data_IF_120730892987
#
_entry.id   IF_120730892987
#
_cell.length_a   1.000
_cell.length_b   1.000
_cell.length_c   1.000
_cell.angle_alpha   90.00
_cell.angle_beta   90.00
_cell.angle_gamma   90.00
#
_symmetry.space_group_name_H-M   'P 1'
#
loop_
_entity.id
_entity.type
_entity.pdbx_description
1 polymer ?
#
# COMPACT_ATOMS: atom_id res chain seq x y z
N UNK A 1 15.99 -22.63 -30.58
CA UNK A 1 15.67 -23.89 -29.61
C UNK A 1 15.77 -24.80 -30.97
N UNK A 2 16.09 -26.47 -30.28
CA UNK A 2 16.26 -27.33 -31.06
C UNK A 2 15.17 -27.51 -31.28
N UNK A 3 13.82 -27.19 -31.07
CA UNK A 3 12.46 -27.71 -31.16
C UNK A 3 11.34 -26.56 -30.91
N UNK A 4 10.72 -26.63 -32.11
CA UNK A 4 9.94 -25.47 -31.84
C UNK A 4 8.32 -25.63 -30.75
N UNK A 5 8.24 -26.53 -30.40
CA UNK A 5 7.28 -26.96 -28.80
C UNK A 5 7.81 -27.66 -27.70
N UNK A 6 6.99 -27.68 -26.75
CA UNK A 6 7.25 -28.33 -25.88
C UNK A 6 6.88 -30.14 -25.89
N UNK A 7 7.01 -30.83 -25.27
CA UNK A 7 6.57 -32.36 -25.04
C UNK A 7 4.71 -32.27 -25.29
N UNK A 8 4.45 -31.44 -24.45
CA UNK A 8 2.59 -31.61 -24.67
C UNK A 8 2.29 -30.78 -26.24
N UNK A 9 3.04 -30.45 -27.07
CA UNK A 9 3.20 -29.30 -28.16
C UNK A 9 2.87 -28.08 -27.80
N UNK A 10 2.80 -27.44 -27.07
CA UNK A 10 2.32 -26.41 -26.58
C UNK A 10 3.99 -25.24 -27.27
N UNK A 11 3.64 -24.58 -28.08
CA UNK A 11 4.42 -23.50 -28.70
C UNK A 11 4.85 -22.20 -28.13
N UNK A 12 5.70 -21.38 -28.52
CA UNK A 12 6.30 -20.29 -27.71
C UNK A 12 5.30 -19.44 -27.03
N UNK A 13 4.26 -19.04 -27.99
CA UNK A 13 3.19 -17.85 -26.99
C UNK A 13 2.36 -18.44 -26.16
N UNK A 14 1.88 -19.90 -26.48
CA UNK A 14 1.20 -20.50 -25.69
C UNK A 14 1.88 -20.61 -24.00
N UNK A 15 3.45 -20.69 -24.18
CA UNK A 15 4.30 -21.05 -23.16
C UNK A 15 4.33 -19.51 -22.33
N UNK A 16 4.45 -18.57 -22.67
CA UNK A 16 4.61 -17.10 -22.54
C UNK A 16 3.52 -16.65 -22.04
N UNK A 17 2.14 -16.85 -23.15
CA UNK A 17 0.78 -15.98 -22.31
C UNK A 17 0.52 -17.21 -20.83
N UNK A 18 0.71 -18.41 -20.90
CA UNK A 18 0.32 -19.11 -19.75
C UNK A 18 1.70 -18.63 -18.61
N UNK A 19 2.76 -18.31 -18.65
CA UNK A 19 3.45 -17.59 -17.83
C UNK A 19 3.04 -16.51 -16.80
N UNK A 20 2.84 -15.44 -17.96
CA UNK A 20 2.06 -14.10 -17.81
C UNK A 20 1.11 -14.72 -16.87
N UNK A 21 -0.02 -15.20 -17.38
CA UNK A 21 -1.15 -15.32 -17.47
C UNK A 21 -0.96 -15.87 -15.52
N UNK A 22 -0.29 -16.33 -15.43
CA UNK A 22 -0.19 -17.16 -13.86
C UNK A 22 0.39 -16.17 -13.38
N UNK A 23 2.07 -15.63 -13.56
CA UNK A 23 2.12 -14.22 -12.54
C UNK A 23 1.09 -13.16 -12.30
N UNK A 24 0.42 -12.90 -13.68
CA UNK A 24 -0.46 -12.22 -13.10
C UNK A 24 -2.06 -12.43 -12.35
N UNK A 25 -2.32 -13.42 -12.38
CA UNK A 25 -3.32 -14.18 -11.03
C UNK A 25 -2.42 -14.33 -9.86
N UNK A 26 -1.25 -14.61 -9.61
CA UNK A 26 -0.86 -14.26 -8.22
C UNK A 26 -0.93 -13.38 -8.01
N UNK A 27 -0.29 -12.24 -8.53
CA UNK A 27 -0.26 -10.79 -8.06
C UNK A 27 -1.67 -10.14 -7.97
N UNK A 28 -2.66 -10.52 -9.08
CA UNK A 28 -4.64 -10.15 -8.56
C UNK A 28 -4.65 -10.70 -7.21
N UNK A 29 -4.21 -11.90 -7.23
CA UNK A 29 -4.47 -12.44 -5.71
C UNK A 29 -4.19 -11.93 -4.06
N UNK A 30 -2.98 -11.46 -4.52
CA UNK A 30 -2.48 -10.58 -3.37
C UNK A 30 -3.26 -9.32 -3.29
N UNK A 31 -3.80 -8.47 -4.13
CA UNK A 31 -4.87 -7.39 -3.70
C UNK A 31 -5.72 -7.94 -3.52
N UNK A 32 -6.63 -8.55 -3.96
CA UNK A 32 -8.00 -9.41 -3.74
C UNK A 32 -7.92 -9.92 -2.26
N UNK A 33 -6.91 -10.72 -1.79
CA UNK A 33 -6.74 -10.84 0.18
C UNK A 33 -6.62 -9.25 0.63
N UNK A 34 -6.09 -8.43 0.28
CA UNK A 34 -6.00 -7.13 1.07
C UNK A 34 -7.68 -6.99 0.90
N UNK A 35 -8.37 -6.63 0.13
CA UNK A 35 -9.76 -6.13 -0.06
C UNK A 35 -10.68 -6.88 1.00
N UNK A 36 -10.09 -8.15 0.40
CA UNK A 36 -10.92 -8.73 1.64
C UNK A 36 -11.07 -8.65 3.34
N UNK A 37 -9.62 -8.74 3.69
CA UNK A 37 -9.48 -8.41 4.65
C UNK A 37 -9.64 -7.03 5.26
N UNK A 38 -9.60 -6.17 4.13
CA UNK A 38 -10.07 -4.60 4.66
C UNK A 38 -11.55 -4.68 5.05
N UNK A 39 -12.26 -4.95 4.43
CA UNK A 39 -14.31 -5.10 4.08
C UNK A 39 -14.47 -5.96 5.16
N UNK A 40 -13.47 -7.09 5.63
CA UNK A 40 -13.69 -7.82 7.16
C UNK A 40 -13.64 -7.02 8.11
N UNK A 41 -12.47 -5.87 8.17
CA UNK A 41 -11.90 -5.42 9.52
C UNK A 41 -13.37 -4.57 9.65
N UNK A 42 -13.89 -3.56 8.46
CA UNK A 42 -14.78 -2.77 8.43
C UNK A 42 -16.06 -3.24 9.13
N UNK A 43 -16.78 -4.57 8.39
CA UNK A 43 -18.01 -4.87 8.85
C UNK A 43 -17.70 -5.30 10.01
N UNK A 44 -16.61 -5.77 11.28
CA UNK A 44 -16.48 -5.90 12.47
C UNK A 44 -16.20 -4.59 13.20
N UNK A 45 -15.62 -3.51 12.35
CA UNK A 45 -15.86 -2.19 13.09
C UNK A 45 -17.67 -1.89 13.72
N UNK A 46 -17.83 -2.07 12.22
CA UNK A 46 -20.05 -1.81 12.06
C UNK A 46 -20.68 -2.87 13.28
N UNK A 47 -20.28 -3.81 13.28
CA UNK A 47 -20.64 -5.10 14.52
C UNK A 47 -20.59 -4.63 15.16
N UNK A 48 -19.29 -4.28 15.96
CA UNK A 48 -18.89 -3.95 17.35
C UNK A 48 -19.02 -2.63 18.06
N UNK A 49 -19.75 -1.45 17.06
CA UNK A 49 -19.85 -0.53 17.62
C UNK A 49 -18.83 0.41 17.37
N UNK A 50 -17.56 -0.14 16.59
CA UNK A 50 -16.26 0.68 16.86
C UNK A 50 -15.95 1.88 16.23
N UNK A 51 -14.87 2.83 16.15
CA UNK A 51 -14.86 4.11 15.83
C UNK A 51 -14.54 3.81 14.23
N UNK A 52 -15.53 5.17 13.52
CA UNK A 52 -15.76 4.98 12.30
C UNK A 52 -14.67 6.59 12.21
N UNK A 53 -13.44 6.66 11.49
CA UNK A 53 -12.81 8.23 11.73
C UNK A 53 -13.45 9.00 10.53
N UNK A 54 -14.03 8.68 9.18
CA UNK A 54 -14.32 9.52 8.30
C UNK A 54 -15.87 8.92 8.00
N UNK A 55 -16.89 9.46 8.95
CA UNK A 55 -18.41 9.22 8.29
C UNK A 55 -18.64 9.97 7.04
N UNK A 56 -18.49 10.96 6.57
CA UNK A 56 -18.14 11.50 5.25
C UNK A 56 -17.57 10.79 4.03
N UNK A 57 -16.57 9.74 4.64
CA UNK A 57 -15.96 8.41 3.60
C UNK A 57 -16.78 7.84 3.40
N UNK A 58 -17.73 7.13 4.24
CA UNK A 58 -18.25 6.10 4.40
C UNK A 58 -19.95 6.50 3.32
N UNK A 59 -20.86 7.50 3.70
CA UNK A 59 -22.10 8.24 3.52
C UNK A 59 -21.32 8.01 1.77
N UNK A 60 -20.14 8.79 1.19
CA UNK A 60 -20.26 8.97 0.00
C UNK A 60 -19.95 7.46 -0.87
N UNK A 61 -18.99 6.61 0.19
CA UNK A 61 -18.95 5.62 -0.36
C UNK A 61 -20.17 4.67 -0.55
N UNK A 62 -21.06 4.66 0.51
CA UNK A 62 -22.51 4.20 0.76
C UNK A 62 -23.04 4.63 -0.85
N UNK A 63 -23.05 5.74 -0.71
CA UNK A 63 -24.04 6.78 -1.88
C UNK A 63 -23.52 6.00 -3.37
N UNK A 64 -22.17 6.03 -3.50
CA UNK A 64 -21.76 5.25 -4.73
C UNK A 64 -22.23 3.84 -4.73
N UNK A 65 -22.06 3.43 -4.18
CA UNK A 65 -22.54 1.59 -4.11
C UNK A 65 -23.36 1.38 -4.41
N UNK A 66 -24.86 2.23 -4.03
CA UNK A 66 -26.57 2.42 -3.99
C UNK A 66 -26.49 1.53 -2.41
N UNK A 67 -26.31 1.51 -1.44
CA UNK A 67 -26.15 0.58 -0.25
C UNK A 67 -26.69 2.10 0.80
N UNK A 68 -27.30 1.80 1.85
CA UNK A 68 -28.33 2.01 2.68
C UNK A 68 -28.06 1.31 4.03
N UNK A 69 -28.45 2.49 5.29
CA UNK A 69 -27.97 1.69 6.65
C UNK A 69 -28.76 2.82 7.31
N UNK A 70 -29.32 2.24 8.59
CA UNK A 70 -30.49 3.39 9.38
C UNK A 70 -29.20 4.12 10.10
N UNK A 71 -28.87 4.17 10.45
CA UNK A 71 -27.04 4.52 11.30
C UNK A 71 -26.48 4.06 10.68
N UNK A 72 -24.71 4.73 10.83
CA UNK A 72 -23.43 4.73 10.79
C UNK A 72 -22.92 3.09 10.51
N UNK A 73 -23.03 2.31 11.72
CA UNK A 73 -22.36 1.33 12.05
C UNK A 73 -23.23 0.60 11.14
N UNK A 74 -24.19 0.22 10.52
CA UNK A 74 -25.29 -0.31 10.15
C UNK A 74 -24.71 -0.41 8.49
N UNK A 75 -24.76 1.13 8.01
CA UNK A 75 -24.15 1.10 7.00
C UNK A 75 -22.91 0.80 6.76
N UNK A 76 -22.23 0.84 7.41
CA UNK A 76 -20.53 0.12 7.10
C UNK A 76 -20.86 -1.39 6.89
N UNK A 77 -21.26 -1.77 7.49
CA UNK A 77 -21.57 -3.30 7.61
C UNK A 77 -22.36 -3.66 6.56
N UNK A 78 -23.24 -2.76 5.52
CA UNK A 78 -23.53 -3.07 4.62
C UNK A 78 -22.81 -2.65 3.14
N UNK A 79 -21.92 -1.78 3.74
CA UNK A 79 -20.97 -1.54 2.52
C UNK A 79 -20.29 -2.28 2.62
N UNK A 80 -19.43 -3.24 3.64
CA UNK A 80 -18.42 -4.38 3.91
C UNK A 80 -18.76 -5.47 3.44
N UNK A 81 -20.53 -5.84 3.63
CA UNK A 81 -21.42 -7.01 3.09
C UNK A 81 -21.54 -6.74 1.66
N UNK A 82 -21.94 -5.59 1.19
CA UNK A 82 -22.00 -5.48 -0.60
C UNK A 82 -20.71 -5.84 -1.47
N UNK A 83 -19.23 -5.11 -0.51
CA UNK A 83 -18.05 -5.90 -1.23
C UNK A 83 -17.67 -7.03 -1.62
N UNK A 84 -18.20 -8.23 -0.11
CA UNK A 84 -17.62 -9.55 0.07
C UNK A 84 -18.57 -10.36 -0.94
N UNK A 85 -19.85 -9.88 -0.48
CA UNK A 85 -20.99 -11.20 -1.31
C UNK A 85 -20.33 -10.78 -2.77
N UNK A 86 -20.12 -9.28 -3.70
CA UNK A 86 -19.36 -9.49 -4.78
C UNK A 86 -18.04 -10.02 -5.15
N UNK A 87 -17.46 -10.14 -4.37
CA UNK A 87 -16.27 -10.50 -4.43
C UNK A 87 -16.05 -12.42 -4.79
N UNK A 88 -17.15 -12.63 -3.70
CA UNK A 88 -17.15 -14.10 -3.93
C UNK A 88 -18.16 -14.52 -4.76
N UNK A 89 -18.45 -13.84 -5.85
CA UNK A 89 -19.57 -14.25 -7.18
C UNK A 89 -18.71 -15.22 -7.72
N UNK A 90 -19.66 -16.51 -8.54
CA UNK A 90 -19.10 -16.93 -9.24
C UNK A 90 -18.64 -16.34 -10.49
N UNK A 91 -18.10 -16.96 -11.42
CA UNK A 91 -17.01 -16.80 -12.71
C UNK A 91 -18.05 -15.78 -13.39
N UNK A 92 -19.24 -16.95 -13.98
CA UNK A 92 -20.42 -16.82 -14.68
C UNK A 92 -21.52 -15.53 -14.28
N UNK A 93 -21.28 -14.84 -13.42
CA UNK A 93 -22.30 -13.86 -12.80
C UNK A 93 -20.87 -12.43 -12.84
N UNK A 94 -21.38 -11.42 -13.71
CA UNK A 94 -20.53 -10.24 -13.65
C UNK A 94 -20.85 -9.76 -12.16
N UNK A 95 -19.84 -9.18 -11.72
CA UNK A 95 -19.76 -8.11 -10.60
C UNK A 95 -20.21 -7.05 -10.63
N UNK A 96 -21.44 -6.63 -9.61
CA UNK A 96 -22.14 -5.51 -9.94
C UNK A 96 -21.45 -4.45 -9.36
N UNK A 97 -20.16 -4.01 -8.43
CA UNK A 97 -19.65 -3.11 -8.00
C UNK A 97 -19.01 -2.47 -9.21
N UNK A 98 -18.69 -3.30 -10.04
CA UNK A 98 -17.81 -2.75 -10.93
C UNK A 98 -18.13 -1.51 -12.19
N UNK A 99 -19.62 -1.98 -11.89
CA UNK A 99 -20.22 -0.89 -13.45
C UNK A 99 -20.09 0.50 -12.30
N UNK A 100 -20.27 0.11 -11.08
CA UNK A 100 -20.48 1.60 -10.09
C UNK A 100 -19.09 2.40 -9.87
N UNK A 101 -17.84 1.94 -9.64
CA UNK A 101 -17.25 2.24 -9.94
C UNK A 101 -16.05 2.24 -11.39
N UNK A 102 -16.31 2.35 -11.81
CA UNK A 102 -16.03 2.34 -13.73
C UNK A 102 -16.29 3.57 -14.02
N UNK A 103 -15.54 4.32 -15.26
CA UNK A 103 -15.81 5.43 -15.99
C UNK A 103 -16.39 4.72 -16.95
N UNK A 104 -17.41 5.39 -17.10
CA UNK A 104 -18.87 4.94 -17.58
C UNK A 104 -18.54 4.45 -19.22
N UNK A 105 -18.01 5.00 -19.95
CA UNK A 105 -16.80 4.97 -21.80
C UNK A 105 -16.02 3.54 -21.22
N UNK A 106 -15.57 3.23 -20.46
CA UNK A 106 -14.52 2.22 -20.01
C UNK A 106 -15.35 1.21 -19.69
N UNK A 107 -16.33 0.82 -18.92
CA UNK A 107 -17.34 -0.23 -18.82
C UNK A 107 -18.02 -1.02 -20.33
N UNK A 108 -18.26 0.03 -20.61
CA UNK A 108 -19.19 -0.17 -21.24
C UNK A 108 -18.16 -0.63 -23.00
N UNK A 109 -16.73 -0.44 -22.83
CA UNK A 109 -16.39 -1.06 -23.83
C UNK A 109 -15.46 -2.69 -23.07
N UNK A 110 -15.63 -2.44 -22.05
CA UNK A 110 -14.85 -3.92 -21.07
C UNK A 110 -16.15 -4.67 -21.51
N UNK A 111 -17.76 -4.45 -21.46
CA UNK A 111 -18.69 -5.58 -21.61
C UNK A 111 -18.70 -5.85 -23.34
N UNK A 112 -18.40 -4.54 -24.37
CA UNK A 112 -18.50 -5.19 -25.79
C UNK A 112 -17.24 -6.19 -25.77
N UNK A 113 -15.96 -6.16 -25.18
CA UNK A 113 -14.87 -6.67 -24.90
C UNK A 113 -15.17 -8.51 -24.47
N UNK A 114 -16.10 -8.48 -23.63
CA UNK A 114 -16.88 -9.89 -23.19
C UNK A 114 -15.62 -9.98 -21.97
N UNK A 115 -15.06 -8.66 -21.43
CA UNK A 115 -13.95 -8.65 -20.38
C UNK A 115 -14.40 -8.55 -18.75
N UNK A 116 -15.67 -7.91 -18.68
CA UNK A 116 -16.49 -7.79 -17.47
C UNK A 116 -15.79 -8.88 -16.54
N UNK A 117 -15.61 -9.10 -15.17
CA UNK A 117 -15.05 -9.84 -14.68
C UNK A 117 -16.20 -10.17 -13.74
N UNK A 118 -16.27 -11.94 -13.69
CA UNK A 118 -17.12 -11.86 -12.30
C UNK A 118 -16.76 -12.05 -11.18
N UNK A 119 -17.12 -12.53 -10.19
CA UNK A 119 -16.66 -12.67 -8.75
C UNK A 119 -14.75 -12.91 -8.67
N UNK A 120 -14.27 -11.50 -8.40
CA UNK A 120 -12.81 -11.97 -7.85
C UNK A 120 -11.97 -12.70 -7.78
N UNK A 121 -12.08 -13.51 -6.70
CA UNK A 121 -11.49 -14.56 -6.35
C UNK A 121 -11.81 -16.02 -7.01
N UNK A 122 -12.97 -16.21 -8.19
CA UNK A 122 -13.19 -17.02 -8.82
C UNK A 122 -12.26 -16.95 -10.34
N UNK A 123 -12.29 -15.32 -10.60
CA UNK A 123 -11.22 -14.63 -11.96
C UNK A 123 -9.49 -14.69 -11.62
N UNK A 124 -9.57 -15.27 -10.18
CA UNK A 124 -7.85 -15.61 -9.83
C UNK A 124 -7.69 -17.18 -10.09
N UNK A 125 -8.29 -17.92 -9.19
CA UNK A 125 -8.72 -19.54 -9.39
C UNK A 125 -8.49 -19.86 -10.82
N UNK A 126 -9.51 -19.10 -11.96
CA UNK A 126 -9.81 -19.32 -12.85
C UNK A 126 -8.63 -19.52 -13.80
N UNK A 127 -7.58 -17.62 -13.53
CA UNK A 127 -6.28 -17.60 -14.13
C UNK A 127 -5.42 -18.75 -13.81
N UNK A 128 -5.39 -19.38 -12.52
CA UNK A 128 -4.65 -20.38 -11.91
C UNK A 128 -4.96 -21.59 -12.66
N UNK A 129 -6.09 -22.05 -12.82
CA UNK A 129 -6.29 -23.21 -13.95
C UNK A 129 -5.94 -23.40 -15.07
N UNK A 130 -6.23 -22.06 -15.71
CA UNK A 130 -6.21 -22.03 -17.01
C UNK A 130 -4.79 -21.91 -17.77
N UNK A 131 -3.71 -21.50 -16.90
CA UNK A 131 -2.61 -21.46 -17.11
C UNK A 131 -1.92 -22.45 -16.48
N UNK A 132 -2.47 -23.97 -16.09
CA UNK A 132 -1.98 -25.12 -15.74
C UNK A 132 -1.78 -25.76 -16.92
N UNK A 133 -0.91 -27.37 -16.21
CA UNK A 133 -0.73 -27.94 -17.83
C UNK A 133 -1.88 -28.69 -18.27
N UNK A 134 -1.56 -28.32 -19.21
CA UNK A 134 -2.41 -29.11 -20.36
C UNK A 134 -4.06 -28.68 -20.80
N UNK A 135 -4.41 -27.81 -20.07
CA UNK A 135 -5.48 -27.21 -20.52
C UNK A 135 -5.57 -26.18 -21.11
N UNK A 136 -5.62 -24.75 -21.17
CA UNK A 136 -5.50 -23.56 -22.34
C UNK A 136 -4.27 -23.87 -23.43
N UNK A 137 -4.35 -23.22 -24.34
CA UNK A 137 -3.28 -23.27 -25.28
C UNK A 137 -3.91 -22.33 -26.25
N UNK A 138 -4.82 -21.04 -25.71
CA UNK A 138 -5.09 -19.85 -26.83
C UNK A 138 -4.56 -18.83 -25.94
N UNK A 139 -3.02 -18.22 -26.63
CA UNK A 139 -2.56 -17.15 -25.88
C UNK A 139 -3.57 -16.47 -25.93
N UNK A 140 -4.37 -15.51 -26.97
CA UNK A 140 -5.72 -14.59 -26.83
C UNK A 140 -6.51 -14.69 -25.80
N UNK A 141 -7.05 -15.62 -25.54
CA UNK A 141 -7.66 -16.01 -24.41
C UNK A 141 -7.48 -16.08 -23.15
N UNK A 142 -6.00 -15.93 -23.36
CA UNK A 142 -4.87 -16.15 -21.50
C UNK A 142 -4.84 -14.70 -21.85
N UNK A 143 -4.87 -13.58 -22.76
CA UNK A 143 -3.74 -12.86 -22.39
C UNK A 143 -5.31 -11.47 -22.02
N UNK A 144 -6.55 -12.27 -22.75
CA UNK A 144 -7.77 -11.43 -22.33
C UNK A 144 -8.35 -11.56 -20.99
N UNK A 145 -7.75 -12.82 -20.27
CA UNK A 145 -8.19 -12.84 -18.78
C UNK A 145 -6.96 -12.09 -18.30
N UNK A 146 -5.95 -11.94 -18.51
CA UNK A 146 -4.68 -11.12 -17.71
C UNK A 146 -5.59 -9.79 -17.89
N UNK A 147 -6.34 -9.29 -18.43
CA UNK A 147 -7.07 -7.72 -18.71
C UNK A 147 -8.24 -7.95 -18.01
N UNK A 148 -9.22 -8.77 -17.98
CA UNK A 148 -9.98 -8.92 -16.88
C UNK A 148 -9.91 -9.36 -15.80
N UNK A 149 -8.71 -9.73 -15.06
CA UNK A 149 -7.81 -9.55 -13.67
C UNK A 149 -7.27 -8.32 -13.92
N UNK A 150 -6.97 -7.35 -14.34
CA UNK A 150 -6.51 -5.96 -14.33
C UNK A 150 -7.38 -5.27 -13.61
N UNK A 151 -8.70 -5.46 -14.08
CA UNK A 151 -10.20 -4.67 -13.89
C UNK A 151 -10.34 -5.28 -12.59
N UNK A 152 -10.43 -6.33 -12.12
CA UNK A 152 -11.16 -6.66 -10.69
C UNK A 152 -9.88 -6.18 -9.71
N UNK A 153 -8.71 -6.47 -10.22
CA UNK A 153 -7.80 -6.12 -9.27
C UNK A 153 -7.47 -4.21 -9.07
N UNK A 154 -7.55 -3.90 -10.13
CA UNK A 154 -7.80 -2.27 -10.22
C UNK A 154 -8.65 -1.52 -9.27
N UNK A 155 -10.20 -1.98 -9.72
CA UNK A 155 -10.96 -1.11 -8.74
C UNK A 155 -11.44 -1.93 -7.86
N UNK A 156 -11.43 -3.24 -7.26
CA UNK A 156 -11.79 -4.08 -5.98
C UNK A 156 -10.11 -3.84 -5.44
N UNK A 157 -9.02 -4.53 -5.83
CA UNK A 157 -8.10 -4.47 -5.19
C UNK A 157 -6.99 -3.37 -4.36
N UNK A 158 -7.31 -2.34 -5.19
CA UNK A 158 -6.89 -0.94 -5.18
C UNK A 158 -7.34 -0.22 -4.70
N UNK A 159 -8.48 0.35 -5.33
CA UNK A 159 -9.73 1.40 -5.46
C UNK A 159 -10.21 1.34 -4.24
N UNK A 160 -10.83 -0.13 -4.01
CA UNK A 160 -11.98 -0.73 -3.23
C UNK A 160 -11.20 -0.02 -1.43
N UNK A 161 -10.13 -0.79 -1.43
CA UNK A 161 -8.87 -1.04 -0.60
C UNK A 161 -8.94 0.47 0.03
N UNK A 162 -8.85 1.80 -0.83
CA UNK A 162 -8.37 2.76 -0.32
C UNK A 162 -9.35 3.08 0.18
N UNK A 163 -11.02 3.11 -0.47
CA UNK A 163 -12.16 3.57 -0.18
C UNK A 163 -12.28 3.27 1.09
N UNK A 164 -12.31 2.14 1.24
CA UNK A 164 -12.28 1.15 2.99
C UNK A 164 -11.94 1.82 3.86
N UNK A 165 -10.45 1.94 3.47
CA UNK A 165 -9.38 2.66 4.33
C UNK A 165 -9.66 4.16 4.62
N UNK A 166 -10.17 5.09 3.87
CA UNK A 166 -10.62 6.05 4.09
C UNK A 166 -11.83 6.67 5.04
N UNK A 167 -12.83 5.31 5.29
CA UNK A 167 -13.91 5.14 6.10
C UNK A 167 -13.43 5.06 7.70
N UNK A 168 -12.13 3.79 7.74
CA UNK A 168 -12.22 3.59 8.92
C UNK A 168 -10.74 4.22 9.76
N UNK A 169 -9.69 4.80 9.07
CA UNK A 169 -8.09 4.99 8.94
C UNK A 169 -9.04 6.89 8.83
N UNK A 170 -9.50 7.35 8.29
CA UNK A 170 -9.54 8.85 7.92
C UNK A 170 -8.52 9.32 6.70
N UNK A 171 -9.14 10.19 6.08
CA UNK A 171 -8.98 10.62 4.44
C UNK A 171 -7.47 11.01 4.83
N UNK A 172 -7.26 11.09 3.56
CA UNK A 172 -5.11 11.73 3.30
C UNK A 172 -5.88 13.13 3.38
N UNK A 173 -4.58 13.50 3.85
CA UNK A 173 -4.84 15.47 4.18
C UNK A 173 -3.39 15.39 2.98
N UNK A 174 -3.08 16.98 2.54
CA UNK A 174 -2.03 16.89 1.92
C UNK A 174 -1.39 18.13 2.80
N UNK A 175 -0.06 17.11 3.47
CA UNK A 175 0.46 18.12 4.09
C UNK A 175 2.39 17.37 4.15
N UNK A 176 3.17 18.36 4.76
CA UNK A 176 4.79 18.11 4.96
C UNK A 176 4.78 16.92 5.62
N UNK A 177 5.77 15.86 5.74
CA UNK A 177 6.66 14.87 6.07
C UNK A 177 7.89 14.26 6.08
N UNK A 178 8.93 14.48 7.29
CA UNK A 178 10.06 13.36 7.19
C UNK A 178 9.76 12.13 6.55
N UNK A 179 10.87 11.83 6.20
CA UNK A 179 11.05 10.64 5.24
C UNK A 179 12.43 10.09 5.67
N UNK A 180 12.72 8.62 5.27
CA UNK A 180 14.14 8.13 5.00
C UNK A 180 14.27 7.35 6.92
N UNK A 181 15.67 8.02 6.69
CA UNK A 181 16.16 6.95 8.21
C UNK A 181 16.22 8.14 9.23
N UNK A 182 16.18 9.01 9.02
CA UNK A 182 15.84 10.54 10.44
C UNK A 182 14.68 10.00 10.81
N UNK A 183 13.80 9.12 10.46
CA UNK A 183 12.62 8.91 11.12
C UNK A 183 12.73 8.11 12.16
N UNK A 184 13.98 7.20 12.30
CA UNK A 184 14.28 6.12 13.59
C UNK A 184 14.77 7.30 14.41
N UNK A 185 13.59 7.06 15.62
CA UNK A 185 14.09 8.47 17.08
C UNK A 185 15.11 7.42 18.04
N UNK A 186 16.17 7.03 18.36
CA UNK A 186 17.24 5.96 18.92
C UNK A 186 16.38 5.99 20.80
N UNK A 187 15.92 6.79 20.93
CA UNK A 187 15.38 7.42 22.16
C UNK A 187 13.82 6.68 23.06
N UNK A 188 13.25 6.28 21.42
CA UNK A 188 11.72 4.86 21.53
C UNK A 188 12.34 3.57 21.46
N UNK A 189 11.03 2.99 21.64
CA UNK A 189 11.34 1.92 21.15
C UNK A 189 10.58 1.84 19.70
N UNK A 190 11.28 1.52 18.82
CA UNK A 190 11.19 1.27 17.18
C UNK A 190 10.50 0.00 16.84
N UNK A 191 9.38 0.17 16.63
CA UNK A 191 8.71 -0.78 15.72
C UNK A 191 8.69 -0.81 14.11
N UNK A 192 9.39 -1.18 13.19
CA UNK A 192 8.87 -1.55 12.07
C UNK A 192 7.71 -1.93 11.59
N UNK A 193 7.34 -1.44 10.81
CA UNK A 193 5.81 -2.23 10.48
C UNK A 193 5.81 -2.11 8.89
N UNK A 194 5.64 -3.80 7.96
CA UNK A 194 6.08 -3.72 6.75
C UNK A 194 4.70 -4.28 6.22
N UNK A 195 4.71 -3.97 5.23
CA UNK A 195 3.60 -4.61 4.21
C UNK A 195 1.97 -3.77 3.33
N UNK A 196 1.53 -3.94 3.20
CA UNK A 196 0.44 -3.65 2.73
C UNK A 196 -1.08 -3.21 3.19
N UNK A 197 -1.38 -3.80 4.50
CA UNK A 197 -2.82 -3.45 5.32
C UNK A 197 -2.79 -2.54 6.82
N UNK A 198 -2.91 -1.02 6.29
CA UNK A 198 -2.63 -0.27 7.42
C UNK A 198 -4.09 -0.44 8.63
N UNK A 199 -4.98 -1.00 8.07
CA UNK A 199 -6.13 -1.45 8.81
C UNK A 199 -6.21 -2.64 9.82
N UNK A 200 -4.88 -3.39 9.62
CA UNK A 200 -4.61 -4.40 10.70
C UNK A 200 -3.99 -3.56 12.14
N UNK A 201 -3.33 -2.30 11.64
CA UNK A 201 -2.89 -1.41 12.88
C UNK A 201 -3.13 -0.44 13.48
N UNK A 202 -4.72 -0.44 13.64
CA UNK A 202 -5.67 0.87 13.94
C UNK A 202 -5.06 0.77 15.34
N UNK A 203 -5.71 -0.67 16.15
CA UNK A 203 -5.41 -0.65 17.55
C UNK A 203 -3.88 -0.84 18.40
N UNK A 204 -3.07 -1.14 17.15
CA UNK A 204 -1.76 -0.99 17.42
C UNK A 204 -1.65 0.17 17.79
N UNK A 205 -1.71 1.07 16.80
CA UNK A 205 -1.06 2.86 16.95
C UNK A 205 -2.13 3.48 18.15
N UNK A 206 -3.35 3.26 18.24
CA UNK A 206 -4.15 3.63 19.64
C UNK A 206 -3.26 3.24 20.96
N UNK A 207 -2.83 1.60 21.42
CA UNK A 207 -2.37 1.37 22.18
C UNK A 207 -0.86 1.31 22.48
N UNK A 208 -0.23 2.25 21.56
CA UNK A 208 1.42 2.16 21.64
C UNK A 208 1.16 3.98 22.36
N UNK A 209 0.47 4.81 22.39
CA UNK A 209 0.09 6.06 22.98
C UNK A 209 -0.37 6.23 24.17
N UNK A 210 -1.10 4.69 24.62
CA UNK A 210 -1.67 4.68 25.91
C UNK A 210 -0.76 4.89 26.92
N UNK A 211 -1.16 5.92 27.92
CA UNK A 211 -0.60 6.17 29.15
C UNK A 211 0.24 5.36 30.09
N UNK A 212 -0.43 3.61 29.97
CA UNK A 212 0.29 2.58 30.63
C UNK A 212 0.76 1.76 29.95
N UNK A 213 0.78 1.78 28.16
CA UNK A 213 2.11 1.85 27.29
C UNK A 213 3.15 2.50 27.96
N UNK A 214 2.89 3.69 27.65
CA UNK A 214 3.78 4.87 27.80
C UNK A 214 4.66 4.54 29.31
N UNK A 215 3.75 4.33 30.00
CA UNK A 215 4.40 3.96 31.17
C UNK A 215 5.41 2.97 31.39
N UNK A 216 4.76 1.96 30.80
CA UNK A 216 5.70 0.51 30.45
C UNK A 216 6.85 0.70 29.72
N UNK A 217 6.96 1.85 28.60
CA UNK A 217 8.59 1.59 27.66
C UNK A 217 9.21 2.80 28.54
N UNK A 218 8.61 3.59 29.76
CA UNK A 218 9.49 4.39 30.83
C UNK A 218 10.44 3.62 31.38
N UNK A 219 9.32 2.84 31.79
CA UNK A 219 10.24 2.15 33.17
C UNK A 219 11.18 0.79 32.37
N UNK A 220 11.27 0.67 30.83
CA UNK A 220 12.48 -0.28 30.21
C UNK A 220 13.38 0.95 30.04
N UNK A 221 13.18 1.71 29.89
CA UNK A 221 14.04 3.34 29.79
C UNK A 221 14.17 4.06 28.06
N UNK A 222 13.08 3.91 27.45
CA UNK A 222 12.36 4.62 26.36
C UNK A 222 12.28 5.77 27.13
N UNK A 223 11.21 6.86 25.92
CA UNK A 223 10.92 7.71 26.15
C UNK A 223 9.27 7.59 25.52
N UNK A 224 8.95 6.23 24.73
CA UNK A 224 7.82 5.69 24.25
C UNK A 224 8.63 4.87 23.60
N UNK A 225 7.20 4.81 22.43
CA UNK A 225 7.17 3.59 21.12
C UNK A 225 6.88 5.03 20.19
N UNK A 226 7.53 4.21 18.94
CA UNK A 226 7.72 4.41 17.67
C UNK A 226 7.33 3.78 16.13
N UNK A 227 6.62 4.14 15.65
CA UNK A 227 6.28 3.19 14.56
C UNK A 227 6.58 3.57 13.29
N UNK A 228 7.61 2.94 12.25
CA UNK A 228 8.60 3.05 11.53
C UNK A 228 8.08 2.72 10.17
N UNK A 229 7.52 3.04 9.03
CA UNK A 229 6.79 2.80 8.18
C UNK A 229 7.90 1.92 7.18
N UNK A 230 7.98 1.04 6.38
CA UNK A 230 8.39 0.66 5.08
C UNK A 230 7.17 -0.15 4.62
N UNK A 231 7.72 0.18 2.76
CA UNK A 231 6.68 -0.81 1.78
C UNK A 231 5.67 0.12 1.95
N UNK A 232 4.68 -0.28 0.78
CA UNK A 232 3.26 0.07 1.27
C UNK A 232 2.52 0.45 2.50
N UNK A 233 2.39 -0.09 3.14
CA UNK A 233 1.58 0.14 4.65
C UNK A 233 2.22 1.13 5.16
N UNK A 234 3.52 1.84 5.06
CA UNK A 234 3.97 3.04 5.39
C UNK A 234 3.89 3.74 4.72
N UNK A 235 3.69 3.84 3.52
CA UNK A 235 3.31 4.73 2.56
C UNK A 235 1.75 5.14 3.01
N UNK A 236 0.76 4.15 3.02
CA UNK A 236 -0.62 4.73 3.38
C UNK A 236 -0.60 5.57 4.70
N UNK A 237 0.26 4.86 5.58
CA UNK A 237 0.17 5.34 7.07
C UNK A 237 1.06 6.77 6.46
N UNK A 238 2.18 7.18 6.04
CA UNK A 238 2.65 7.88 5.75
C UNK A 238 1.51 9.07 4.64
N UNK A 239 0.30 8.48 4.13
CA UNK A 239 -0.58 9.37 3.62
C UNK A 239 -1.23 9.73 4.69
N UNK A 240 -2.08 9.07 5.63
CA UNK A 240 -3.14 9.69 6.63
C UNK A 240 -1.98 9.77 7.79
N UNK A 241 -1.02 9.96 7.93
CA UNK A 241 -0.38 10.32 8.96
C UNK A 241 -0.72 11.60 9.82
N UNK A 242 -1.98 12.57 8.96
CA UNK A 242 -2.74 13.44 9.90
C UNK A 242 -3.16 13.00 11.23
N UNK A 243 -3.37 11.39 10.93
CA UNK A 243 -4.90 10.93 12.02
C UNK A 243 -3.71 10.05 12.71
N UNK A 244 -2.75 10.14 12.90
CA UNK A 244 -1.23 9.36 13.37
C UNK A 244 -0.29 9.78 13.75
N UNK A 245 0.24 11.47 13.95
CA UNK A 245 1.40 11.99 14.50
C UNK A 245 1.81 11.71 15.41
N UNK A 246 1.12 11.06 16.43
CA UNK A 246 1.77 11.02 18.24
C UNK A 246 2.68 9.75 17.79
N UNK A 247 2.79 8.73 16.88
CA UNK A 247 3.05 7.66 17.00
C UNK A 247 4.31 6.94 15.39
N UNK A 248 3.52 7.77 14.67
CA UNK A 248 4.18 7.53 13.48
C UNK A 248 5.13 8.41 12.98
N UNK A 249 6.34 7.91 12.63
CA UNK A 249 7.24 8.97 12.70
C UNK A 249 8.10 9.18 11.21
N UNK A 250 7.48 8.22 9.92
CA UNK A 250 7.19 8.28 8.78
C UNK A 250 7.60 7.31 8.17
N UNK A 251 7.67 7.67 6.76
CA UNK A 251 8.11 6.67 5.79
C UNK A 251 9.85 6.17 5.30
N UNK A 252 10.30 5.16 6.06
CA UNK A 252 11.64 4.93 6.23
C UNK A 252 12.15 4.46 4.50
N UNK A 253 11.70 4.28 3.96
CA UNK A 253 11.72 3.25 2.45
C UNK A 253 11.03 2.21 1.94
N UNK A 254 11.54 1.88 0.58
CA UNK A 254 10.71 0.97 0.28
C UNK A 254 11.20 -0.77 0.23
N UNK A 255 10.88 -1.53 -0.36
CA UNK A 255 11.00 -3.57 0.30
C UNK A 255 12.62 -3.49 0.24
N UNK A 256 13.27 -2.62 -0.57
CA UNK A 256 14.94 -3.13 -0.54
C UNK A 256 15.69 -1.76 0.54
N UNK A 257 14.97 -1.11 0.91
CA UNK A 257 15.78 0.14 2.18
C UNK A 257 15.06 -1.06 3.68
N UNK A 258 14.12 -2.23 3.57
CA UNK A 258 14.10 -2.50 4.91
C UNK A 258 15.27 -3.17 5.67
N UNK A 259 16.06 -3.69 4.94
CA UNK A 259 17.14 -4.54 4.94
C UNK A 259 18.54 -3.42 5.83
N UNK A 260 18.48 -2.13 4.93
CA UNK A 260 19.40 -1.60 5.54
C UNK A 260 18.66 -0.55 6.82
N UNK A 261 17.52 -0.42 6.88
CA UNK A 261 16.94 -0.15 8.45
C UNK A 261 17.28 -0.59 9.27
N UNK A 262 16.67 -1.93 9.05
CA UNK A 262 17.52 -3.39 10.15
C UNK A 262 18.66 -3.09 10.45
N UNK A 263 19.79 -2.61 9.72
CA UNK A 263 21.04 -3.02 9.87
C UNK A 263 21.40 -1.64 10.61
N UNK A 264 20.82 -0.39 10.79
CA UNK A 264 21.24 0.72 11.67
C UNK A 264 21.12 -0.10 12.87
N UNK A 265 20.99 -0.98 13.36
CA UNK A 265 20.59 -1.36 14.86
C UNK A 265 19.40 -0.83 15.60
N UNK A 266 18.98 0.20 14.98
CA UNK A 266 17.99 1.27 15.32
C UNK A 266 16.33 0.37 15.66
N UNK A 267 16.06 -0.88 15.01
CA UNK A 267 14.86 -1.11 14.93
C UNK A 267 14.89 -2.18 15.95
N UNK A 268 14.01 -2.07 16.73
CA UNK A 268 13.36 -3.12 17.86
C UNK A 268 12.91 -4.52 17.65
N UNK A 269 11.39 -4.18 16.67
CA UNK A 269 11.15 -4.92 16.25
C UNK A 269 10.65 -4.69 15.29
N UNK A 270 10.18 -6.00 14.63
CA UNK A 270 9.26 -5.90 13.37
C UNK A 270 8.10 -6.48 13.35
N UNK A 271 7.28 -5.81 12.77
CA UNK A 271 5.60 -6.39 12.52
C UNK A 271 5.23 -6.36 11.26
N UNK A 272 4.80 -7.81 10.20
CA UNK A 272 4.52 -8.09 9.23
C UNK A 272 3.37 -8.34 9.06
N UNK A 273 2.80 -7.58 8.16
CA UNK A 273 1.00 -8.74 7.76
C UNK A 273 1.82 -9.70 6.45
N UNK A 274 1.77 -8.28 5.43
CA UNK A 274 1.63 -8.98 4.03
C UNK A 274 2.62 -9.02 2.94
N UNK A 275 2.85 -8.96 1.98
CA UNK A 275 3.96 -9.12 0.67
C UNK A 275 4.98 -8.05 0.94
N UNK A 276 6.60 -7.75 0.43
CA UNK A 276 7.23 -7.35 0.44
C UNK A 276 7.67 -7.12 1.63
N UNK A 277 8.07 -8.05 3.01
CA UNK A 277 8.35 -8.37 4.08
C UNK A 277 9.29 -9.71 2.88
N UNK A 278 10.84 -9.10 3.35
CA UNK A 278 11.74 -9.88 2.63
C UNK A 278 12.14 -11.18 3.53
N UNK A 279 12.70 -12.46 3.22
CA UNK A 279 13.14 -13.52 4.04
C UNK A 279 14.54 -12.86 3.97
N UNK A 280 15.39 -11.62 3.37
CA UNK A 280 16.76 -11.26 3.64
C UNK A 280 16.24 -10.55 4.92
N UNK A 281 15.52 -9.93 5.96
CA UNK A 281 15.28 -9.79 7.16
C UNK A 281 15.44 -10.44 8.11
N UNK A 282 15.11 -12.11 8.01
CA UNK A 282 15.84 -13.18 8.94
C UNK A 282 17.07 -12.79 9.51
N UNK A 283 18.02 -12.94 8.92
CA UNK A 283 19.25 -13.39 8.94
C UNK A 283 19.98 -11.82 9.71
N UNK A 284 19.90 -10.91 9.57
CA UNK A 284 19.45 -9.40 9.81
C UNK A 284 19.01 -9.56 11.39
N UNK A 285 17.98 -10.05 11.54
CA UNK A 285 17.05 -10.05 12.87
C UNK A 285 17.36 -11.09 13.84
N UNK A 286 17.74 -12.58 13.01
CA UNK A 286 18.74 -13.45 14.33
C UNK A 286 20.37 -12.14 14.76
N UNK A 287 20.83 -11.88 14.14
CA UNK A 287 22.72 -11.26 14.61
C UNK A 287 22.11 -10.37 15.17
N UNK A 288 21.31 -8.79 15.00
CA UNK A 288 20.71 -7.90 15.70
C UNK A 288 19.79 -8.06 16.94
N UNK A 289 19.69 -9.56 17.09
CA UNK A 289 18.40 -9.77 18.12
C UNK A 289 17.20 -9.08 18.08
N UNK A 290 16.46 -8.62 16.89
CA UNK A 290 15.19 -7.93 16.77
C UNK A 290 14.49 -9.07 16.14
N UNK A 291 13.33 -8.75 17.45
CA UNK A 291 12.23 -9.91 17.47
C UNK A 291 11.08 -9.56 16.11
N UNK A 292 10.64 -10.32 15.55
CA UNK A 292 9.85 -10.81 14.13
C UNK A 292 8.53 -11.10 15.00
N UNK A 293 7.11 -10.72 14.50
CA UNK A 293 5.91 -11.21 14.30
C UNK A 293 5.41 -10.72 12.99
N UNK A 294 4.87 -11.88 12.76
CA UNK A 294 3.65 -12.11 11.83
C UNK A 294 2.61 -11.62 12.00
N UNK A 295 1.65 -11.46 11.44
CA UNK A 295 0.20 -11.22 12.07
C UNK A 295 -0.65 -11.64 10.85
N UNK A 296 -0.32 -12.22 9.64
CA UNK A 296 -1.08 -12.86 8.96
C UNK A 296 0.03 -14.02 8.39
N UNK A 297 -0.81 -15.28 7.95
CA UNK A 297 0.39 -15.96 7.78
C UNK A 297 0.96 -15.75 5.66
N UNK A 298 0.16 -15.58 4.72
CA UNK A 298 0.59 -15.49 3.74
C UNK A 298 1.69 -15.22 3.46
N UNK A 299 2.04 -14.14 4.66
CA UNK A 299 3.91 -13.66 4.28
C UNK A 299 4.78 -14.11 5.75
N UNK A 300 4.55 -15.15 6.23
CA UNK A 300 5.07 -16.14 7.35
C UNK A 300 6.79 -16.11 7.00
N UNK A 301 7.45 -15.53 7.71
CA UNK A 301 8.93 -15.73 7.58
C UNK A 301 9.35 -17.30 8.50
N UNK A 302 10.40 -17.29 8.06
CA UNK A 302 10.48 -19.01 9.10
C UNK A 302 11.20 -18.63 10.43
N UNK A 303 11.83 -17.55 10.57
CA UNK A 303 12.46 -17.06 12.26
C UNK A 303 11.56 -16.10 12.57
N UNK A 304 10.14 -15.36 12.31
CA UNK A 304 9.00 -14.76 13.19
C UNK A 304 8.31 -15.97 13.46
N UNK A 305 7.71 -14.68 14.81
CA UNK A 305 6.68 -15.53 14.99
C UNK A 305 4.72 -15.55 15.14
N UNK A 306 4.31 -16.36 14.80
CA UNK A 306 3.05 -15.94 14.33
C UNK A 306 1.78 -15.50 15.48
N UNK A 307 1.58 -14.46 14.89
CA UNK A 307 0.37 -13.98 16.09
C UNK A 307 -0.87 -13.36 14.83
N UNK A 308 -1.44 -13.91 14.75
CA UNK A 308 -2.74 -14.13 13.55
C UNK A 308 -3.72 -13.15 14.29
N UNK A 309 -3.63 -11.53 13.47
CA UNK A 309 -5.00 -11.21 13.55
C UNK A 309 -5.91 -11.31 13.12
N UNK A 310 -6.97 -11.22 13.70
CA UNK A 310 -8.20 -11.03 13.68
C UNK A 310 -8.83 -9.63 14.17
N UNK A 311 -10.10 -8.89 13.43
CA UNK A 311 -10.61 -7.71 14.48
C UNK A 311 -11.05 -7.89 16.31
N UNK A 312 -11.98 -8.94 15.92
CA UNK A 312 -12.04 -9.51 17.32
C UNK A 312 -10.44 -9.95 17.95
N UNK A 313 -9.68 -10.56 18.06
CA UNK A 313 -8.26 -10.98 18.57
C UNK A 313 -7.47 -9.95 18.54
N UNK A 314 -7.43 -8.53 18.29
CA UNK A 314 -6.84 -7.55 17.96
C UNK A 314 -5.68 -7.23 18.91
N UNK A 315 -6.69 -6.99 19.92
CA UNK A 315 -5.94 -6.43 21.37
C UNK A 315 -5.08 -7.60 22.27
N UNK A 316 -5.18 -8.72 21.85
CA UNK A 316 -4.54 -9.50 22.09
C UNK A 316 -3.06 -9.63 21.37
N UNK A 317 -3.36 -9.48 20.25
CA UNK A 317 -2.04 -9.40 19.20
C UNK A 317 -1.21 -8.11 19.75
N UNK A 318 -1.99 -7.05 19.77
CA UNK A 318 -0.97 -5.84 20.27
C UNK A 318 -0.57 -5.98 21.61
N UNK A 319 -1.46 -6.43 22.25
CA UNK A 319 -0.15 -6.57 24.02
C UNK A 319 0.76 -7.53 23.55
N UNK A 320 0.47 -8.33 23.03
CA UNK A 320 1.81 -9.58 22.70
C UNK A 320 2.61 -8.47 21.89
N UNK A 321 2.80 -8.05 21.19
CA UNK A 321 3.40 -6.31 20.18
C UNK A 321 3.89 -5.80 20.95
N UNK A 322 3.65 -4.88 22.28
CA UNK A 322 3.56 -4.11 22.96
C UNK A 322 4.75 -4.79 24.16
N UNK A 323 4.48 -5.92 24.04
CA UNK A 323 5.27 -7.02 25.20
C UNK A 323 6.57 -6.89 24.92
N UNK A 324 6.53 -8.02 23.75
CA UNK A 324 7.79 -8.70 23.12
C UNK A 324 8.75 -7.06 22.53
N UNK A 325 7.94 -6.27 22.09
CA UNK A 325 8.78 -5.11 21.66
C UNK A 325 9.62 -4.26 22.97
N UNK A 326 8.72 -4.43 23.98
CA UNK A 326 9.70 -3.78 25.50
C UNK A 326 10.66 -4.62 25.93
N UNK A 327 10.28 -6.02 25.63
CA UNK A 327 11.69 -7.31 25.89
C UNK A 327 12.42 -6.99 25.01
N UNK A 328 12.66 -6.96 23.70
CA UNK A 328 13.40 -7.35 22.58
C UNK A 328 14.54 -5.41 22.46
N UNK A 329 13.65 -4.52 23.17
CA UNK A 329 14.45 -2.86 23.12
C UNK A 329 15.58 -3.24 24.37
N UNK A 330 14.96 -4.18 25.78
CA UNK A 330 15.54 -4.16 26.50
C UNK A 330 17.10 -4.65 26.69
N UNK A 331 16.72 -6.49 25.78
CA UNK A 331 17.88 -7.27 25.65
C UNK A 331 18.55 -6.32 24.67
N UNK A 332 18.59 -5.77 23.59
CA UNK A 332 19.28 -4.97 22.79
C UNK A 332 19.93 -3.85 23.61
N UNK A 333 19.52 -3.11 24.13
CA UNK A 333 19.97 -1.64 24.44
C UNK A 333 21.18 -2.07 25.46
N UNK A 334 22.66 -1.53 25.19
CA UNK A 334 23.80 -1.84 25.37
C UNK A 334 24.86 -3.22 24.47
N UNK A 335 23.91 -3.55 24.28
CA UNK A 335 24.38 -4.87 23.19
C UNK A 335 24.65 -4.70 21.75
N UNK A 336 23.65 -3.73 21.43
CA UNK A 336 23.79 -3.72 19.83
C UNK A 336 24.17 -2.24 19.77
N UNK A 337 24.83 -2.36 18.45
CA UNK A 337 25.42 -1.01 18.31
C UNK A 337 24.37 -0.01 17.05
N UNK A 338 23.99 1.20 17.66
CA UNK A 338 23.28 2.27 16.61
C UNK A 338 23.87 2.84 16.08
N UNK A 339 23.99 2.64 14.65
CA UNK A 339 24.13 3.70 13.35
C UNK A 339 23.30 4.06 12.49
N UNK A 340 22.26 5.09 12.81
CA UNK A 340 21.60 5.67 11.43
C UNK A 340 21.85 6.79 11.33
N UNK A 341 22.12 6.93 10.19
CA UNK A 341 22.39 8.29 9.15
C UNK A 341 21.38 9.07 9.26
N UNK A 342 21.50 10.42 10.07
CA UNK A 342 20.59 11.71 10.49
C UNK A 342 20.46 12.21 9.33
N UNK A 343 21.31 12.49 8.17
CA UNK A 343 21.27 12.99 7.09
C UNK A 343 20.64 12.43 5.76
N UNK A 344 20.03 10.98 5.89
CA UNK A 344 19.32 10.19 5.16
C UNK A 344 17.97 10.47 4.75
N UNK A 345 17.14 11.43 3.42
CA UNK A 345 15.79 11.14 3.67
C UNK A 345 15.87 12.69 3.58
N UNK A 346 14.35 13.23 3.75
CA UNK A 346 14.08 14.45 3.55
C UNK A 346 13.05 14.63 4.84
N UNK A 347 13.27 16.22 5.41
CA UNK A 347 11.91 16.57 6.35
C UNK A 347 10.71 17.33 5.84
N UNK A 348 10.64 17.33 4.12
CA UNK A 348 9.72 18.07 3.84
C UNK A 348 8.76 17.78 2.40
N UNK A 349 8.65 16.54 2.57
CA UNK A 349 8.06 15.35 1.82
C UNK A 349 6.57 15.54 1.43
N UNK A 350 6.09 16.10 0.35
CA UNK A 350 4.82 16.40 0.14
C UNK A 350 4.28 15.11 -0.23
N UNK A 351 3.03 14.80 1.30
CA UNK A 351 1.98 13.59 0.90
C UNK A 351 0.77 13.85 1.34
N UNK A 352 0.08 12.94 0.89
CA UNK A 352 -1.44 13.00 1.74
C UNK A 352 -2.14 13.35 0.39
N UNK A 353 -2.09 13.11 -0.90
CA UNK A 353 -2.30 13.54 -2.25
C UNK A 353 -3.30 12.50 -3.00
N UNK A 354 -4.23 12.97 -2.75
CA UNK A 354 -5.66 11.65 -3.62
C UNK A 354 -6.72 12.59 -4.36
N UNK A 355 -7.63 11.54 -5.15
CA UNK A 355 -8.40 12.76 -5.57
C UNK A 355 -9.30 13.46 -5.29
N UNK A 356 -9.70 13.31 -3.58
CA UNK A 356 -10.72 14.73 -2.80
C UNK A 356 -9.70 15.80 -2.24
N UNK A 357 -8.09 15.11 -1.83
CA UNK A 357 -7.28 16.27 -1.26
C UNK A 357 -6.73 17.56 -2.20
N UNK A 358 -6.65 16.85 -3.37
CA UNK A 358 -6.06 17.46 -4.96
C UNK A 358 -7.27 18.34 -4.97
N UNK A 359 -8.35 17.71 -5.17
CA UNK A 359 -9.43 18.65 -5.23
C UNK A 359 -10.01 19.83 -4.60
N UNK A 360 -9.49 19.58 -3.21
CA UNK A 360 -9.94 20.22 -2.47
C UNK A 360 -8.87 22.12 -2.58
N UNK A 361 -7.65 21.15 -2.23
CA UNK A 361 -6.29 21.93 -3.38
C UNK A 361 -6.36 22.80 -4.12
N UNK A 362 -7.28 22.13 -5.10
CA UNK A 362 -7.48 23.16 -6.37
C UNK A 362 -8.72 23.99 -6.18
N UNK A 363 -9.04 24.27 -4.98
CA UNK A 363 -10.37 24.86 -4.92
C UNK A 363 -11.99 24.70 -4.85
N UNK A 364 -11.60 23.00 -5.05
CA UNK A 364 -12.77 22.17 -4.79
C UNK A 364 -13.33 22.19 -6.34
N UNK A 365 -12.71 22.24 -7.82
CA UNK A 365 -12.92 21.74 -8.89
C UNK A 365 -11.44 21.39 -9.75
N UNK A 366 -11.45 20.76 -10.61
CA UNK A 366 -11.01 20.10 -11.44
C UNK A 366 -10.02 21.12 -12.40
N UNK A 367 -11.21 22.26 -12.61
CA UNK A 367 -10.44 23.23 -13.80
C UNK A 367 -9.36 24.03 -13.89
N UNK A 368 -9.12 24.22 -12.44
CA UNK A 368 -7.70 24.78 -12.81
C UNK A 368 -6.57 23.60 -13.16
N UNK A 369 -6.21 22.23 -13.01
CA UNK A 369 -5.65 21.52 -13.54
C UNK A 369 -5.92 21.09 -15.38
N UNK A 370 -7.33 21.05 -15.14
CA UNK A 370 -7.41 20.66 -17.19
C UNK A 370 -7.18 22.15 -17.64
N UNK A 371 -6.91 23.44 -17.25
CA UNK A 371 -6.69 24.92 -17.58
C UNK A 371 -5.23 24.45 -18.15
N UNK A 372 -4.19 24.27 -17.18
CA UNK A 372 -3.05 24.15 -16.97
C UNK A 372 -2.58 22.88 -18.13
N UNK A 373 -3.60 22.00 -17.96
CA UNK A 373 -2.94 21.02 -19.22
C UNK A 373 -3.63 21.48 -20.29
N UNK A 374 -4.57 21.91 -20.73
CA UNK A 374 -5.23 22.16 -22.02
C UNK A 374 -4.25 23.14 -22.23
N UNK A 375 -3.29 24.56 -21.86
CA UNK A 375 -3.05 25.39 -22.72
C UNK A 375 -1.77 24.77 -22.74
N UNK A 376 -1.06 23.73 -22.55
CA UNK A 376 0.61 23.16 -22.48
C UNK A 376 1.41 23.81 -21.54
N UNK A 377 0.39 24.37 -20.52
CA UNK A 377 1.90 24.59 -19.48
C UNK A 377 2.39 23.01 -18.55
N UNK A 378 1.32 22.70 -18.67
CA UNK A 378 1.57 21.13 -18.00
C UNK A 378 0.82 20.42 -19.40
N UNK A 379 2.27 19.46 -19.92
CA UNK A 379 1.96 18.68 -20.83
C UNK A 379 1.41 17.56 -20.97
N UNK A 380 1.38 16.74 -20.08
CA UNK A 380 0.56 16.08 -19.26
C UNK A 380 0.98 15.11 -18.11
N UNK A 381 0.55 13.86 -17.55
CA UNK A 381 0.23 13.37 -16.55
C UNK A 381 0.85 12.11 -16.74
N UNK A 382 2.35 11.69 -15.80
CA UNK A 382 2.19 10.34 -16.06
C UNK A 382 2.31 9.50 -14.42
N UNK A 383 1.69 8.22 -14.08
CA UNK A 383 1.95 7.76 -13.23
C UNK A 383 2.68 6.82 -12.97
N UNK A 384 4.13 7.06 -12.55
CA UNK A 384 5.28 6.27 -12.19
C UNK A 384 4.93 5.05 -10.81
N UNK A 385 4.66 3.73 -10.87
CA UNK A 385 4.24 2.94 -10.29
C UNK A 385 5.23 1.69 -10.26
N UNK A 386 5.50 1.21 -9.06
CA UNK A 386 6.21 -0.30 -9.20
C UNK A 386 7.24 -0.24 -8.12
N UNK A 387 7.91 -1.41 -8.37
CA UNK A 387 8.80 -1.95 -7.33
C UNK A 387 10.24 -1.12 -7.62
N UNK A 388 11.41 -0.99 -6.86
CA UNK A 388 12.60 -1.11 -7.14
C UNK A 388 12.99 -2.34 -7.93
N UNK A 389 14.45 -2.49 -9.00
CA UNK A 389 14.85 -3.53 -9.13
C UNK A 389 16.72 -3.46 -9.05
N UNK A 390 17.44 -4.33 -8.04
CA UNK A 390 18.40 -4.20 -8.24
C UNK A 390 19.51 -4.42 -9.46
N UNK A 391 18.55 -5.56 -10.71
CA UNK A 391 19.57 -6.03 -11.94
C UNK A 391 18.95 -4.76 -12.78
N UNK A 392 18.65 -3.49 -12.67
CA UNK A 392 18.55 -2.90 -13.83
C UNK A 392 19.14 -0.94 -13.27
N UNK A 393 20.30 -1.10 -13.28
CA UNK A 393 21.43 0.33 -12.85
C UNK A 393 21.18 0.33 -11.35
N UNK A 394 20.43 -0.48 -10.48
CA UNK A 394 20.82 -0.09 -8.89
C UNK A 394 19.40 0.12 -7.96
N UNK A 395 19.57 0.23 -7.02
CA UNK A 395 18.59 0.82 -6.08
C UNK A 395 17.75 2.03 -6.60
N UNK A 396 16.76 1.90 -7.20
CA UNK A 396 15.69 3.08 -7.49
C UNK A 396 16.08 4.24 -8.66
N UNK A 397 17.62 4.09 -8.70
CA UNK A 397 18.34 5.03 -10.06
C UNK A 397 17.49 4.77 -11.57
N UNK A 398 17.17 4.45 -12.08
CA UNK A 398 16.17 4.42 -12.89
C UNK A 398 14.59 5.26 -13.22
N UNK A 399 14.31 4.71 -11.65
CA UNK A 399 12.82 5.49 -11.27
C UNK A 399 13.13 6.72 -10.93
N UNK A 400 14.36 7.35 -10.45
CA UNK A 400 14.39 8.57 -10.05
C UNK A 400 15.05 9.36 -11.40
N UNK A 401 15.97 8.66 -12.59
CA UNK A 401 16.31 9.41 -13.93
C UNK A 401 15.13 9.63 -14.24
N UNK A 402 13.84 8.56 -14.45
CA UNK A 402 13.06 8.59 -15.43
C UNK A 402 12.23 10.20 -15.18
N UNK A 403 11.92 10.05 -13.52
CA UNK A 403 11.14 11.39 -13.12
C UNK A 403 12.09 12.32 -13.52
N UNK A 404 13.10 12.21 -13.38
CA UNK A 404 13.97 14.17 -13.21
C UNK A 404 13.67 14.68 -15.10
N UNK A 405 13.57 13.33 -15.79
CA UNK A 405 13.18 13.45 -16.94
C UNK A 405 12.34 13.98 -17.48
N UNK A 406 10.81 13.31 -17.17
CA UNK A 406 9.45 13.82 -17.32
C UNK A 406 9.10 14.90 -16.67
N UNK A 407 9.69 15.50 -15.52
CA UNK A 407 9.49 16.63 -14.85
C UNK A 407 10.16 18.02 -15.56
N UNK A 408 11.57 17.51 -16.00
CA UNK A 408 12.44 18.66 -16.72
C UNK A 408 11.50 18.86 -18.19
N UNK A 409 10.90 18.10 -18.44
CA UNK A 409 10.11 18.45 -19.82
C UNK A 409 8.41 18.78 -19.95
N UNK A 410 8.02 19.34 -18.22
CA UNK A 410 7.62 19.66 -17.99
C UNK A 410 5.84 19.11 -17.96
N UNK A 411 6.23 17.74 -17.23
CA UNK A 411 5.03 16.46 -17.42
C UNK A 411 5.31 16.32 -15.69
N UNK A 412 4.18 16.38 -14.89
CA UNK A 412 3.35 16.23 -14.25
C UNK A 412 3.55 14.92 -13.83
N UNK A 413 4.58 14.74 -12.31
CA UNK A 413 4.36 12.90 -12.19
C UNK A 413 3.35 12.71 -10.77
N UNK A 414 2.59 11.69 -10.98
CA UNK A 414 2.01 11.05 -9.74
C UNK A 414 3.10 9.24 -9.31
N UNK A 415 2.97 9.36 -8.24
CA UNK A 415 3.74 8.68 -7.57
C UNK A 415 3.25 7.58 -6.74
N UNK A 416 2.82 6.17 -6.78
CA UNK A 416 2.77 5.26 -5.85
C UNK A 416 3.56 4.02 -5.42
N UNK A 417 3.83 3.21 -4.26
CA UNK A 417 3.94 2.46 -4.20
C UNK A 417 5.57 2.16 -3.45
N UNK A 418 6.34 1.01 -3.88
CA UNK A 418 7.66 1.53 -3.47
C UNK A 418 8.86 2.83 -4.23
N UNK A 419 8.23 2.82 -5.13
CA UNK A 419 8.40 3.95 -5.88
C UNK A 419 8.42 5.27 -5.49
N UNK A 420 7.14 5.37 -5.03
CA UNK A 420 7.46 6.76 -4.02
C UNK A 420 8.24 6.63 -2.92
N UNK A 421 8.66 5.88 -2.69
CA UNK A 421 9.77 5.64 -1.11
C UNK A 421 10.78 5.64 -1.67
N UNK A 422 11.12 5.59 -2.90
CA UNK A 422 12.54 6.00 -3.71
C UNK A 422 12.53 7.50 -3.82
N UNK A 423 11.59 7.99 -4.33
CA UNK A 423 11.62 9.39 -5.16
C UNK A 423 11.51 10.48 -3.86
N UNK A 424 10.80 9.94 -2.86
CA UNK A 424 10.65 10.69 -1.28
C UNK A 424 11.87 10.56 -0.66
N UNK A 425 13.22 9.93 -0.82
CA UNK A 425 14.13 9.42 -0.09
C UNK A 425 15.30 10.21 -0.95
N UNK A 426 15.00 10.53 -2.40
CA UNK A 426 15.66 11.20 -3.46
C UNK A 426 15.28 12.80 -3.15
N UNK A 427 14.16 13.37 -2.74
CA UNK A 427 14.11 14.53 -2.40
C UNK A 427 13.07 14.97 -3.67
N UNK A 428 12.88 14.24 -4.59
CA UNK A 428 11.78 14.58 -5.60
C UNK A 428 10.67 14.67 -5.03
N UNK A 429 9.92 14.66 -4.07
CA UNK A 429 8.53 14.83 -3.43
C UNK A 429 8.65 15.95 -2.76
N UNK A 430 9.59 16.32 -2.30
CA UNK A 430 9.99 18.16 -2.10
C UNK A 430 9.65 19.43 -2.43
N UNK A 431 9.04 20.41 -1.84
CA UNK A 431 8.85 21.29 -3.24
C UNK A 431 10.36 21.79 -3.85
N UNK A 432 11.22 21.97 -3.14
CA UNK A 432 12.99 22.03 -3.41
C UNK A 432 13.01 21.35 -4.87
N UNK A 433 12.36 20.02 -5.42
CA UNK A 433 12.66 19.62 -6.94
C UNK A 433 11.71 20.17 -7.88
N UNK A 434 11.08 21.12 -7.59
CA UNK A 434 10.54 22.33 -8.03
C UNK A 434 11.90 22.92 -9.54
N UNK A 435 13.08 22.92 -9.09
CA UNK A 435 14.02 23.32 -9.23
C UNK A 435 14.74 22.67 -10.42
N UNK A 436 13.78 21.22 -10.50
CA UNK A 436 14.76 20.28 -11.46
C UNK A 436 13.31 20.15 -12.66
N UNK A 437 12.51 20.82 -12.61
CA UNK A 437 11.65 20.83 -13.74
C UNK A 437 11.56 21.74 -14.93
N UNK A 438 10.82 21.57 -15.98
CA UNK A 438 11.03 22.66 -16.94
C UNK A 438 10.80 23.52 -16.40
N UNK A 439 10.67 24.94 -17.48
CA UNK A 439 10.17 26.28 -16.99
C UNK A 439 8.86 26.45 -16.49
N UNK A 440 7.95 25.44 -17.35
CA UNK A 440 6.13 25.66 -17.07
C UNK A 440 6.13 25.25 -15.98
N UNK A 441 6.65 23.86 -15.82
CA UNK A 441 6.09 23.15 -14.44
C UNK A 441 6.88 23.63 -12.86
N UNK A 442 8.19 24.15 -13.32
CA UNK A 442 8.58 25.12 -11.95
C UNK A 442 7.36 26.15 -11.57
N UNK A 443 7.09 27.15 -12.79
CA UNK A 443 6.47 28.63 -12.54
C UNK A 443 5.44 27.87 -12.03
N UNK A 444 4.41 27.11 -11.87
CA UNK A 444 3.26 26.33 -11.49
C UNK A 444 3.65 25.77 -9.74
N UNK A 445 4.48 24.98 -9.73
CA UNK A 445 5.36 24.80 -8.70
C UNK A 445 5.78 25.59 -7.76
N UNK A 446 6.10 26.62 -7.56
CA UNK A 446 6.80 27.52 -7.17
C UNK A 446 5.60 28.21 -6.68
N UNK A 447 4.66 28.69 -7.70
CA UNK A 447 3.84 29.59 -7.30
C UNK A 447 3.02 28.98 -6.42
N UNK A 448 2.61 27.45 -6.03
CA UNK A 448 1.66 26.81 -5.45
C UNK A 448 2.25 26.26 -4.46
N UNK A 449 3.49 26.46 -4.19
CA UNK A 449 4.47 26.02 -2.92
C UNK A 449 4.61 24.18 -2.70
N UNK A 450 4.82 23.66 -4.16
CA UNK A 450 4.85 22.05 -4.25
C UNK A 450 5.47 21.57 -5.05
#
# INVERSE_FOLDING_TARGET
>A
PKTPKGICGADADTLVARNLLRAVAAGSGCYIHIVENTALNLRAIGESGGPIKSPAALDRLAAHLGVSGTGLHEKAVNVANAVLSDLYLPRYETMRLTEKMAYAPRYALWDKLGILPGGAKSEVFDGVVKSSTNLNSDPVDMLMHCLTLGISTGLYGLTMTNLLNDVMLGQPVIRSAAVGFKTIDPRYINIMITGHQHSCFTDLQERLVAPDAVRRAKAAGAEGFRLVGCTCVGQDLQLRGEHYQEVFTGHAGNNFTSEAVLATGAIDMVVSEFNCTLPGLEPIADKLKIKMICIDDVSKKANAEYARYSYQDREAVTEKVVSEAIASYRARRGDVKMNIPADHGNDDTLTGVSELSLKEFLGGAWKPLVDLIASGTIKGVVGVVGCSSMVSGGHDVLTVDLVKELIARDIIVLSAGCSSGGLENCGLMSPSAAGLAGPSLRAVCEKLGI
#
